data_IF_948888123562
#
_entry.id   IF_948888123562
#
_cell.length_a   1.000
_cell.length_b   1.000
_cell.length_c   1.000
_cell.angle_alpha   90.00
_cell.angle_beta   90.00
_cell.angle_gamma   90.00
#
_symmetry.space_group_name_H-M   'P 1'
#
loop_
_entity.id
_entity.type
_entity.pdbx_description
1 polymer ?
#
# COMPACT_ATOMS: atom_id res chain seq x y z
N UNK A 1 28.08 -2.62 34.82
CA UNK A 1 27.87 -3.32 34.27
C UNK A 1 25.94 -3.44 33.92
N UNK A 2 25.82 -1.69 33.56
CA UNK A 2 24.27 -1.62 33.27
C UNK A 2 24.27 -0.57 31.90
N UNK A 3 25.56 0.35 31.12
CA UNK A 3 25.34 0.77 30.48
C UNK A 3 25.33 -0.19 29.15
N UNK A 4 25.52 -0.70 28.87
CA UNK A 4 25.24 -2.02 27.77
C UNK A 4 23.89 -2.08 27.52
N UNK A 5 22.93 -2.37 28.76
CA UNK A 5 21.81 -2.99 28.44
C UNK A 5 20.88 -1.82 27.81
N UNK A 6 21.05 -0.28 28.00
CA UNK A 6 20.47 1.13 27.57
C UNK A 6 20.29 1.12 26.43
N UNK A 7 21.78 1.07 25.97
CA UNK A 7 21.94 0.76 24.48
C UNK A 7 21.02 0.08 23.58
N UNK A 8 21.44 -1.55 23.81
CA UNK A 8 19.97 -2.36 23.37
C UNK A 8 18.96 -2.07 22.93
N UNK A 9 18.02 -1.52 23.82
CA UNK A 9 16.35 -0.83 23.88
C UNK A 9 16.24 0.29 22.93
N UNK A 10 17.28 0.80 22.25
CA UNK A 10 17.12 1.83 21.65
C UNK A 10 17.03 1.49 20.18
N UNK A 11 17.54 0.00 19.71
CA UNK A 11 17.22 -0.66 18.57
C UNK A 11 15.60 -1.00 17.98
N UNK A 12 14.88 -1.16 19.49
CA UNK A 12 13.64 -1.54 19.18
C UNK A 12 12.62 -0.82 18.77
N UNK A 13 12.71 0.39 19.01
CA UNK A 13 11.54 2.34 18.66
C UNK A 13 12.20 2.16 17.20
N UNK A 14 11.91 1.73 16.10
CA UNK A 14 11.90 1.74 14.88
C UNK A 14 10.51 2.18 14.43
N UNK A 15 9.59 3.22 14.04
CA UNK A 15 8.26 2.55 13.88
C UNK A 15 8.90 2.28 12.46
N UNK A 16 7.97 0.95 12.40
CA UNK A 16 7.42 -0.09 11.23
C UNK A 16 6.56 0.31 10.53
N UNK A 17 6.17 0.68 9.31
CA UNK A 17 5.08 1.66 9.05
C UNK A 17 5.10 0.23 7.66
N UNK A 18 3.78 -0.15 8.02
CA UNK A 18 3.30 -1.63 6.64
C UNK A 18 2.87 -0.71 5.57
N UNK A 19 2.77 0.30 5.54
CA UNK A 19 2.26 1.56 4.54
C UNK A 19 2.13 2.92 4.90
N UNK A 20 2.54 3.72 3.95
CA UNK A 20 2.14 5.25 3.99
C UNK A 20 1.28 5.45 3.04
N UNK A 21 0.54 6.57 3.33
CA UNK A 21 -0.85 6.99 2.18
C UNK A 21 -0.59 8.29 2.58
N UNK A 22 -0.91 8.98 1.74
CA UNK A 22 -0.86 10.55 1.08
C UNK A 22 -1.74 10.70 0.33
N UNK A 23 -2.69 11.71 0.74
CA UNK A 23 -4.37 12.80 0.43
C UNK A 23 -3.73 14.53 0.07
N UNK A 24 -3.98 14.22 -1.11
CA UNK A 24 -3.88 15.73 -1.64
C UNK A 24 -5.10 16.35 -2.84
N UNK A 25 -5.20 17.47 -2.68
CA UNK A 25 -5.78 18.22 -3.32
C UNK A 25 -5.62 19.07 -4.64
N UNK A 26 -6.22 18.78 -5.63
CA UNK A 26 -5.43 19.57 -7.14
C UNK A 26 -6.44 20.01 -7.08
N UNK A 27 -6.02 21.57 -6.99
CA UNK A 27 -6.99 23.10 -7.17
C UNK A 27 -7.45 23.19 -9.14
N UNK A 28 -6.66 22.25 -10.13
CA UNK A 28 -6.73 23.14 -11.08
C UNK A 28 -7.42 21.70 -11.74
N UNK A 29 -7.50 20.42 -11.25
CA UNK A 29 -8.24 19.39 -11.74
C UNK A 29 -9.69 19.77 -11.23
N UNK A 30 -9.42 19.98 -9.91
CA UNK A 30 -10.72 20.06 -8.97
C UNK A 30 -10.83 18.51 -8.59
N UNK A 31 -9.38 17.76 -8.00
CA UNK A 31 -9.73 16.22 -7.77
C UNK A 31 -9.04 16.03 -6.58
N UNK A 32 -9.76 14.84 -5.84
CA UNK A 32 -8.83 14.63 -4.49
C UNK A 32 -7.60 13.33 -4.92
N UNK A 33 -6.24 13.44 -4.96
CA UNK A 33 -5.98 12.16 -5.80
C UNK A 33 -5.58 11.68 -4.10
N UNK A 34 -4.72 10.48 -4.26
CA UNK A 34 -4.12 9.29 -3.21
C UNK A 34 -3.84 8.66 -3.64
N UNK A 35 -2.33 8.68 -2.92
CA UNK A 35 -1.04 7.94 -3.19
C UNK A 35 -0.73 7.05 -1.95
N UNK A 36 -0.86 5.29 -2.15
CA UNK A 36 -0.65 4.60 -1.28
C UNK A 36 1.03 3.84 -1.51
N UNK A 37 1.46 3.71 -0.84
CA UNK A 37 2.99 3.52 -0.65
C UNK A 37 2.84 2.29 0.25
N UNK A 38 3.44 0.97 -0.05
CA UNK A 38 2.94 -0.47 0.61
C UNK A 38 4.40 -1.31 0.25
N UNK A 39 4.31 -1.88 1.30
CA UNK A 39 5.60 -2.85 1.14
C UNK A 39 5.49 -3.58 0.57
N UNK A 40 6.04 -4.22 -0.84
CA UNK A 40 5.47 -5.09 -1.36
C UNK A 40 5.61 -6.68 -1.10
N UNK A 41 6.59 -7.24 0.06
CA UNK A 41 6.79 -8.26 0.63
C UNK A 41 5.57 -8.91 1.58
N UNK A 42 5.02 -8.04 1.89
CA UNK A 42 3.64 -8.42 2.52
C UNK A 42 2.39 -8.53 1.97
N UNK A 43 2.38 -7.38 1.28
CA UNK A 43 1.06 -7.19 -0.21
C UNK A 43 1.10 -8.18 -0.82
N UNK A 44 2.52 -9.15 -1.81
CA UNK A 44 2.16 -10.39 -2.12
C UNK A 44 1.94 -11.09 -1.82
N UNK A 45 2.01 -11.41 -0.66
CA UNK A 45 1.60 -12.74 0.36
C UNK A 45 -0.33 -12.27 0.38
N UNK A 46 -0.85 -11.32 0.56
CA UNK A 46 -2.02 -10.17 0.61
C UNK A 46 -2.62 -11.00 -0.65
N UNK A 47 -2.23 -10.43 -1.78
CA UNK A 47 -2.36 -10.21 -3.23
C UNK A 47 -2.72 -11.79 -3.38
N UNK A 48 -2.10 -12.91 -3.39
CA UNK A 48 -2.00 -13.95 -3.60
C UNK A 48 -2.72 -14.66 -3.03
N UNK A 49 -3.60 -14.29 -1.52
CA UNK A 49 -4.58 -15.28 -0.44
C UNK A 49 -6.05 -14.73 -1.59
N UNK A 50 -5.79 -13.26 -1.44
CA UNK A 50 -7.60 -12.76 -2.00
C UNK A 50 -7.61 -13.28 -3.76
N UNK A 51 -6.46 -13.74 -4.63
CA UNK A 51 -6.90 -14.19 -6.00
C UNK A 51 -7.21 -15.96 -5.91
N UNK A 52 -6.55 -16.39 -4.68
CA UNK A 52 -7.03 -17.62 -4.60
C UNK A 52 -5.53 -17.94 -5.58
N UNK A 53 -4.37 -17.14 -6.16
CA UNK A 53 -3.34 -17.58 -6.87
C UNK A 53 -2.05 -17.81 -5.99
N UNK A 54 -1.52 -18.76 -5.36
CA UNK A 54 -0.08 -19.24 -5.12
C UNK A 54 0.78 -18.94 -5.22
N UNK A 55 0.97 -18.83 -6.81
CA UNK A 55 2.26 -19.05 -7.80
C UNK A 55 2.52 -17.57 -8.20
N UNK A 56 1.70 -16.64 -7.95
CA UNK A 56 1.27 -15.01 -7.94
C UNK A 56 3.12 -15.12 -7.38
N UNK A 57 3.73 -13.63 -8.72
CA UNK A 57 4.92 -13.06 -7.67
C UNK A 57 4.33 -12.02 -9.24
N UNK A 58 5.03 -10.97 -7.82
CA UNK A 58 4.38 -9.46 -8.98
C UNK A 58 5.74 -8.82 -9.25
N UNK A 59 6.87 -9.49 -8.53
CA UNK A 59 8.33 -9.08 -9.99
C UNK A 59 8.41 -9.90 -11.25
N UNK A 60 7.71 -10.88 -11.19
CA UNK A 60 7.70 -11.89 -12.87
C UNK A 60 6.34 -11.84 -13.36
N UNK A 61 5.13 -11.61 -12.83
CA UNK A 61 3.93 -11.63 -13.49
C UNK A 61 3.80 -10.20 -14.44
N UNK A 62 3.19 -10.29 -15.75
CA UNK A 62 2.76 -9.50 -16.12
C UNK A 62 1.99 -8.43 -15.76
N UNK A 63 2.41 -7.24 -16.01
CA UNK A 63 2.03 -5.66 -15.41
C UNK A 63 -0.06 -5.74 -15.66
N UNK A 64 -0.46 -6.27 -16.44
CA UNK A 64 -1.57 -5.95 -16.55
C UNK A 64 -2.84 -6.74 -15.40
N UNK A 65 -1.72 -8.39 -15.17
CA UNK A 65 -2.35 -9.41 -14.11
C UNK A 65 -2.22 -8.42 -12.80
N UNK A 66 -0.84 -8.08 -12.73
CA UNK A 66 -0.62 -7.33 -11.09
C UNK A 66 -1.49 -5.86 -10.77
N UNK A 67 -1.41 -4.67 -12.03
CA UNK A 67 -2.32 -4.15 -11.53
C UNK A 67 -3.89 -4.39 -11.47
N UNK A 68 -4.36 -5.04 -11.73
CA UNK A 68 -5.95 -6.07 -11.80
C UNK A 68 -6.12 -6.68 -10.50
N UNK A 69 -5.43 -7.24 -9.76
CA UNK A 69 -4.90 -7.84 -8.42
C UNK A 69 -4.79 -6.56 -7.36
N UNK A 70 -4.21 -5.81 -7.50
CA UNK A 70 -4.13 -4.54 -7.09
C UNK A 70 -5.20 -3.69 -6.68
N UNK A 71 -5.87 -3.33 -8.27
CA UNK A 71 -7.06 -2.64 -8.24
C UNK A 71 -7.98 -3.24 -7.46
N UNK A 72 -7.94 -4.64 -7.60
CA UNK A 72 -9.76 -5.64 -6.82
C UNK A 72 -8.77 -5.58 -5.24
N UNK A 73 -8.08 -5.30 -5.11
CA UNK A 73 -7.50 -5.28 -3.06
C UNK A 73 -8.16 -3.88 -2.81
N UNK A 74 -7.67 -2.87 -3.64
CA UNK A 74 -7.63 -1.60 -3.36
C UNK A 74 -9.26 -1.00 -3.08
N UNK A 75 -10.03 -1.91 -3.83
CA UNK A 75 -11.75 -1.05 -4.48
C UNK A 75 -12.32 -2.39 -3.40
N UNK A 76 -12.04 -3.38 -2.87
CA UNK A 76 -12.84 -3.95 -1.77
C UNK A 76 -12.23 -3.75 -0.61
N UNK A 77 -11.28 -3.35 -0.34
CA UNK A 77 -10.61 -2.70 0.76
C UNK A 77 -10.40 -1.00 1.40
N UNK A 78 -10.33 -0.72 0.68
CA UNK A 78 -10.36 1.00 0.91
C UNK A 78 -11.91 1.96 0.45
N UNK A 79 -12.50 2.59 1.08
CA UNK A 79 -13.49 3.08 1.01
C UNK A 79 -13.46 4.79 1.21
N UNK A 80 -13.78 5.22 0.33
CA UNK A 80 -13.31 7.63 0.49
C UNK A 80 -15.07 7.69 1.00
N UNK A 81 -15.01 8.39 2.17
CA UNK A 81 -16.22 8.90 2.56
C UNK A 81 -15.89 10.23 2.22
N UNK A 82 -16.51 11.74 1.96
CA UNK A 82 -16.37 12.61 2.24
C UNK A 82 -17.91 13.51 2.21
N UNK A 83 -17.52 14.10 3.21
CA UNK A 83 -18.80 14.80 3.80
C UNK A 83 -20.01 13.89 4.09
N UNK A 84 -19.92 12.85 5.00
CA UNK A 84 -20.78 11.70 4.94
C UNK A 84 -21.61 10.76 3.53
N UNK A 85 -20.70 11.55 2.21
CA UNK A 85 -21.27 10.38 1.31
C UNK A 85 -19.83 9.63 1.31
N UNK A 86 -20.32 8.59 0.70
CA UNK A 86 -19.33 7.51 -0.22
C UNK A 86 -18.72 7.94 -1.38
N UNK A 87 -18.08 7.80 -2.21
CA UNK A 87 -17.29 8.26 -3.54
C UNK A 87 -16.84 6.70 -3.58
N UNK A 88 -16.74 6.54 -5.04
CA UNK A 88 -15.99 5.49 -6.11
C UNK A 88 -14.68 6.32 -6.31
N UNK A 89 -13.72 5.19 -6.27
CA UNK A 89 -12.19 5.90 -6.68
C UNK A 89 -11.34 5.16 -8.39
N UNK A 90 -11.17 5.57 -9.30
CA UNK A 90 -10.20 5.33 -10.05
C UNK A 90 -8.70 5.07 -9.39
N UNK A 91 -8.59 3.75 -10.03
CA UNK A 91 -7.26 3.45 -9.69
C UNK A 91 -6.11 3.55 -11.17
N UNK A 92 -5.00 4.75 -11.11
CA UNK A 92 -4.33 5.23 -11.70
C UNK A 92 -3.22 4.47 -12.78
N UNK A 93 -2.92 3.23 -11.43
CA UNK A 93 -1.67 2.25 -11.99
C UNK A 93 -0.62 2.41 -10.11
N UNK A 94 0.01 1.75 -10.57
CA UNK A 94 1.23 1.81 -9.81
C UNK A 94 2.50 2.05 -10.22
N UNK A 95 3.49 2.12 -8.94
CA UNK A 95 5.27 2.31 -9.24
C UNK A 95 5.72 1.25 -8.56
N UNK A 96 6.58 0.53 -8.76
CA UNK A 96 8.02 -0.04 -7.74
C UNK A 96 8.97 0.85 -7.59
N UNK A 97 9.42 0.84 -6.36
CA UNK A 97 10.76 1.82 -6.00
C UNK A 97 11.53 0.69 -4.97
N UNK A 98 12.81 0.58 -5.89
CA UNK A 98 13.64 -0.21 -4.94
C UNK A 98 14.17 0.63 -3.79
N UNK A 99 14.36 0.78 -2.64
CA UNK A 99 14.76 1.75 -2.11
C UNK A 99 15.01 1.08 -0.83
#
# INVERSE_FOLDING_TARGET
MYPLLVNLALFFIHDFFVSVSYIEYDDQRNAIEAQKKIFFDDFEQTLKKQSLNEDFDILKSNQVLVDDYIKDYLTNNIEFVINDKQYDFEYLGQNMKME
#
